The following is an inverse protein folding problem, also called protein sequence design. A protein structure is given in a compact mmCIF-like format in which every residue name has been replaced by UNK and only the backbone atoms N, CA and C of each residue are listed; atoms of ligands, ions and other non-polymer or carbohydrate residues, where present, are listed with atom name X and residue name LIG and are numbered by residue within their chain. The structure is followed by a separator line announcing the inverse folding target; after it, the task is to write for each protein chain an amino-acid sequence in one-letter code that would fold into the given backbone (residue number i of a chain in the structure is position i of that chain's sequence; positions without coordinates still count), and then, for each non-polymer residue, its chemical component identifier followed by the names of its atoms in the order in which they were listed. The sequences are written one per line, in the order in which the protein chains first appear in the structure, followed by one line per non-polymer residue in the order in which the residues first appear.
data_IF_610527957781
#
_entry.id   IF_610527957781
#
_cell.length_a   1.000
_cell.length_b   1.000
_cell.length_c   1.000
_cell.angle_alpha   90.00
_cell.angle_beta   90.00
_cell.angle_gamma   90.00
#
_symmetry.space_group_name_H-M   'P 1'
#
loop_
_entity.id
_entity.type
_entity.pdbx_description
1 polymer ?
#
# COMPACT_ATOMS: atom_id res chain seq x y z
N UNK A 1 -36.85 -23.05 8.73
CA UNK A 1 -36.02 -22.98 9.39
C UNK A 1 -34.89 -22.61 9.01
N UNK A 2 -34.26 -21.75 8.19
CA UNK A 2 -32.90 -21.54 7.77
C UNK A 2 -32.02 -21.13 8.90
N UNK A 3 -30.42 -22.22 8.65
CA UNK A 3 -29.81 -22.66 9.91
C UNK A 3 -28.58 -20.69 8.99
N UNK A 4 -28.15 -19.83 9.41
CA UNK A 4 -27.14 -18.93 9.25
C UNK A 4 -26.01 -19.42 9.34
N UNK A 5 -25.23 -19.89 7.98
CA UNK A 5 -23.94 -19.75 8.04
C UNK A 5 -23.23 -18.48 8.47
N UNK A 6 -22.51 -18.77 9.45
CA UNK A 6 -21.64 -17.68 9.69
C UNK A 6 -20.37 -17.88 9.17
N UNK A 7 -20.09 -17.18 7.98
CA UNK A 7 -18.80 -17.37 7.58
C UNK A 7 -17.94 -16.18 8.23
N UNK A 8 -17.65 -16.69 8.98
CA UNK A 8 -16.15 -15.72 9.95
C UNK A 8 -14.94 -15.36 8.90
N UNK A 9 -15.29 -13.69 8.53
CA UNK A 9 -14.77 -12.90 7.68
C UNK A 9 -13.12 -13.10 8.00
N UNK A 10 -11.96 -14.01 8.16
CA UNK A 10 -10.71 -14.70 8.48
C UNK A 10 -10.23 -12.74 7.84
N UNK A 11 -9.73 -12.46 8.57
CA UNK A 11 -8.68 -11.22 8.41
C UNK A 11 -6.92 -11.87 8.05
N UNK A 12 -7.05 -11.07 6.57
CA UNK A 12 -5.47 -11.82 6.54
C UNK A 12 -4.60 -10.65 7.41
N UNK A 13 -5.02 -9.79 8.31
CA UNK A 13 -3.94 -8.99 8.93
C UNK A 13 -4.00 -9.88 10.35
N UNK A 14 -2.69 -9.47 10.60
CA UNK A 14 -1.93 -9.99 11.81
C UNK A 14 -0.56 -9.27 12.24
N UNK A 15 -0.96 -8.89 13.72
CA UNK A 15 -0.05 -8.14 14.40
C UNK A 15 1.42 -8.86 13.87
N UNK A 16 1.64 -9.99 14.32
CA UNK A 16 3.13 -10.42 14.08
C UNK A 16 3.25 -9.90 12.49
N UNK A 17 2.89 -9.58 11.60
CA UNK A 17 2.88 -8.95 10.36
C UNK A 17 3.94 -7.66 10.26
N UNK A 18 3.47 -6.93 12.02
CA UNK A 18 3.14 -5.22 11.44
C UNK A 18 2.10 -4.67 12.00
N UNK A 19 1.75 -3.75 12.80
CA UNK A 19 0.92 -2.84 12.99
C UNK A 19 1.03 -1.27 12.83
N UNK A 20 -0.19 -1.09 11.57
CA UNK A 20 0.00 0.09 11.40
C UNK A 20 -0.83 1.04 12.33
N UNK A 21 -0.66 2.04 12.97
CA UNK A 21 -1.61 2.67 13.56
C UNK A 21 -1.75 4.79 12.78
N UNK A 22 -2.50 4.71 12.64
CA UNK A 22 -3.21 6.13 11.98
C UNK A 22 -3.54 7.19 13.01
N UNK A 23 -2.74 8.49 12.72
CA UNK A 23 -3.24 9.41 13.66
C UNK A 23 -3.91 11.09 12.37
N UNK A 24 -4.15 12.22 12.65
CA UNK A 24 -4.13 13.27 12.03
C UNK A 24 -3.34 13.37 11.08
N UNK A 25 -2.23 13.34 11.28
CA UNK A 25 -1.52 13.73 10.76
C UNK A 25 -0.22 12.82 9.59
N UNK A 26 -0.21 12.00 10.19
CA UNK A 26 0.16 10.60 9.58
C UNK A 26 -0.16 9.41 9.82
N UNK A 27 0.80 8.45 9.52
CA UNK A 27 0.71 7.00 10.77
C UNK A 27 1.95 6.54 10.65
N UNK A 28 2.16 5.12 11.41
CA UNK A 28 3.42 4.73 11.88
C UNK A 28 3.25 3.29 12.05
N UNK A 29 4.45 2.69 11.67
CA UNK A 29 4.33 1.45 11.51
C UNK A 29 5.16 0.84 12.14
N UNK A 30 5.10 -0.07 13.19
CA UNK A 30 5.54 -0.92 14.25
C UNK A 30 5.25 -2.07 14.22
N UNK A 31 6.20 -3.37 14.97
CA UNK A 31 6.16 -4.48 15.73
C UNK A 31 6.79 -5.31 14.37
N UNK A 32 7.50 -5.23 13.38
CA UNK A 32 7.87 -5.08 12.30
C UNK A 32 8.90 -6.46 12.78
N UNK A 33 8.63 -7.62 11.51
CA UNK A 33 9.62 -8.74 11.73
C UNK A 33 11.11 -8.22 11.84
N UNK A 34 11.82 -9.01 12.60
CA UNK A 34 13.41 -8.58 12.94
C UNK A 34 14.16 -7.14 13.72
N UNK A 35 12.68 -6.93 14.40
CA UNK A 35 12.96 -5.77 15.48
C UNK A 35 13.53 -4.44 14.56
N UNK A 36 12.67 -4.40 13.35
CA UNK A 36 13.02 -2.90 12.51
C UNK A 36 12.85 -1.45 13.65
N UNK A 37 13.21 -0.57 13.38
CA UNK A 37 12.89 0.68 14.12
C UNK A 37 11.36 0.78 13.30
N UNK A 38 10.66 1.56 14.09
CA UNK A 38 9.04 2.07 13.94
C UNK A 38 9.34 3.30 12.83
N UNK A 39 8.56 3.12 11.55
CA UNK A 39 8.62 4.43 10.50
C UNK A 39 7.59 5.21 10.55
N UNK A 40 7.63 6.40 10.77
CA UNK A 40 6.49 7.23 10.78
C UNK A 40 6.71 8.08 9.81
N UNK A 41 5.52 8.20 8.85
CA UNK A 41 5.22 8.72 7.48
C UNK A 41 3.97 10.06 7.62
N UNK A 42 4.32 11.04 7.20
CA UNK A 42 3.66 12.74 7.11
C UNK A 42 2.47 12.32 6.18
N UNK A 43 1.14 12.77 6.30
CA UNK A 43 1.00 12.82 5.07
C UNK A 43 1.13 13.81 4.37
N UNK A 44 1.57 14.82 4.62
CA UNK A 44 1.94 16.32 3.84
C UNK A 44 3.45 15.85 2.92
N UNK A 45 4.00 15.04 4.23
CA UNK A 45 5.62 14.84 3.22
C UNK A 45 5.44 13.40 2.29
N UNK A 46 4.24 12.77 1.57
CA UNK A 46 3.96 12.15 0.82
C UNK A 46 3.92 12.59 -0.76
N UNK A 47 4.84 11.76 -1.42
CA UNK A 47 4.90 12.68 -2.92
C UNK A 47 4.76 11.62 -3.98
N UNK A 48 4.67 10.52 -3.50
CA UNK A 48 3.99 9.22 -4.56
C UNK A 48 3.62 8.17 -3.62
N UNK A 49 2.97 7.52 -3.94
CA UNK A 49 2.13 6.06 -3.07
C UNK A 49 2.27 5.54 -4.44
N UNK A 50 2.81 4.30 -4.28
CA UNK A 50 2.89 2.77 -5.51
C UNK A 50 2.30 1.83 -4.98
N UNK A 51 0.95 1.05 -5.40
CA UNK A 51 1.07 -0.06 -5.29
C UNK A 51 1.87 -1.13 -6.01
N UNK A 52 2.12 -2.54 -5.19
CA UNK A 52 2.14 -3.75 -6.08
C UNK A 52 2.28 -4.99 -5.23
N UNK A 53 3.14 -5.73 -6.17
CA UNK A 53 3.03 -6.97 -5.28
C UNK A 53 4.25 -8.10 -5.81
N UNK A 54 4.61 -8.48 -4.17
CA UNK A 54 5.38 -9.53 -3.76
C UNK A 54 5.09 -10.69 -4.55
N UNK A 55 5.96 -11.59 -5.16
CA UNK A 55 5.69 -13.01 -5.47
C UNK A 55 6.37 -13.23 -4.51
N UNK A 56 5.59 -14.20 -3.69
CA UNK A 56 5.62 -15.06 -2.74
C UNK A 56 5.12 -16.26 -2.84
N UNK A 57 6.38 -16.98 -4.51
CA UNK A 57 5.96 -18.27 -4.79
C UNK A 57 4.94 -18.76 -5.21
N UNK A 58 4.36 -18.92 -4.36
CA UNK A 58 2.53 -19.77 -4.17
C UNK A 58 1.43 -18.62 -4.70
N UNK A 59 2.03 -17.64 -3.84
CA UNK A 59 0.78 -16.20 -3.35
C UNK A 59 1.51 -14.71 -4.45
N UNK A 60 0.31 -14.03 -4.74
CA UNK A 60 1.19 -12.60 -4.29
C UNK A 60 0.57 -12.15 -3.29
N UNK A 61 1.84 -11.13 -2.65
CA UNK A 61 1.43 -9.94 -1.55
C UNK A 61 1.48 -8.91 -1.91
N UNK A 62 -0.06 -7.97 -1.62
CA UNK A 62 -0.08 -6.77 -1.94
C UNK A 62 0.69 -5.87 -0.84
N UNK A 63 1.36 -4.98 -1.64
CA UNK A 63 2.04 -3.88 -0.94
C UNK A 63 1.83 -2.83 -1.93
N UNK A 64 2.04 -1.47 -0.38
CA UNK A 64 2.31 -0.07 -0.85
C UNK A 64 3.43 0.27 -0.40
N UNK A 65 3.76 1.10 -1.40
CA UNK A 65 5.04 2.21 -0.77
C UNK A 65 4.88 3.46 -0.97
N UNK A 66 5.40 4.06 0.54
CA UNK A 66 5.01 5.75 0.37
C UNK A 66 6.32 6.46 0.26
N UNK A 67 6.72 7.04 -0.69
CA UNK A 67 7.29 8.09 -0.59
C UNK A 67 7.26 9.09 -0.61
N UNK A 68 8.50 9.90 0.21
CA UNK A 68 8.86 11.25 0.91
C UNK A 68 10.16 11.34 0.00
N UNK A 69 10.32 12.71 -0.75
CA UNK A 69 11.00 12.99 -1.31
C UNK A 69 12.20 13.54 -0.57
N UNK A 70 12.66 14.02 0.51
CA UNK A 70 13.23 14.61 1.30
C UNK A 70 14.47 13.23 2.02
N UNK A 71 13.83 12.48 1.76
CA UNK A 71 14.67 11.70 2.73
C UNK A 71 14.55 10.27 1.22
N UNK A 72 14.66 9.67 0.34
CA UNK A 72 14.78 8.54 -0.37
C UNK A 72 14.25 7.21 0.32
N UNK A 73 13.75 7.66 1.15
CA UNK A 73 13.24 6.64 2.26
C UNK A 73 11.32 6.42 1.66
N UNK A 74 11.00 5.11 1.04
CA UNK A 74 10.19 4.00 0.99
C UNK A 74 9.64 3.56 2.43
N UNK A 75 8.41 4.04 3.00
CA UNK A 75 7.91 3.06 3.53
C UNK A 75 6.67 2.37 3.26
N UNK A 76 6.94 0.34 3.35
CA UNK A 76 6.48 -0.34 2.58
C UNK A 76 5.44 -0.70 3.73
N UNK A 77 4.46 -0.96 3.45
CA UNK A 77 3.38 -1.81 4.13
C UNK A 77 2.69 -3.02 3.64
N UNK A 78 1.77 -3.86 3.81
CA UNK A 78 1.29 -4.64 2.94
C UNK A 78 -0.07 -5.38 3.40
N UNK A 79 -1.02 -6.01 2.66
CA UNK A 79 -2.07 -6.46 3.17
C UNK A 79 -2.27 -7.70 4.32
N UNK A 80 -0.94 -8.04 4.94
CA UNK A 80 -1.08 -8.77 5.95
C UNK A 80 -0.90 -8.28 7.23
N UNK A 81 -0.51 -6.61 7.00
CA UNK A 81 -0.33 -5.97 8.42
C UNK A 81 -1.30 -5.62 9.17
N UNK A 82 -1.55 -5.61 10.64
CA UNK A 82 -2.70 -5.09 11.48
C UNK A 82 -2.86 -3.51 10.92
N UNK A 83 -4.17 -3.09 10.36
CA UNK A 83 -4.31 -1.71 10.65
C UNK A 83 -4.20 -1.46 9.01
N UNK A 84 -3.86 -2.36 8.11
CA UNK A 84 -4.12 -2.21 6.48
C UNK A 84 -5.17 -1.68 5.47
N UNK A 85 -6.04 -2.61 5.95
CA UNK A 85 -7.81 -1.94 5.70
C UNK A 85 -7.99 -0.43 5.85
N UNK A 86 -7.70 -0.37 7.52
CA UNK A 86 -7.67 1.09 7.84
C UNK A 86 -7.18 1.92 7.18
N UNK A 87 -5.77 1.62 6.54
CA UNK A 87 -5.14 2.95 5.96
C UNK A 87 -5.48 2.74 4.72
N UNK A 88 -5.80 1.95 3.70
CA UNK A 88 -6.49 1.93 2.68
C UNK A 88 -7.64 2.88 2.59
N UNK A 89 -8.63 2.24 3.38
CA UNK A 89 -9.68 3.75 3.67
C UNK A 89 -9.38 4.77 4.00
N UNK A 90 -8.44 5.41 4.61
CA UNK A 90 -8.02 6.78 5.36
C UNK A 90 -7.62 7.15 3.98
N UNK A 91 -6.41 6.46 3.43
CA UNK A 91 -5.52 7.52 2.06
C UNK A 91 -6.56 7.66 0.94
N UNK A 92 -7.83 6.64 0.78
CA UNK A 92 -8.73 6.89 -0.20
C UNK A 92 -9.69 7.85 0.28
N UNK A 93 -9.95 8.32 1.27
CA UNK A 93 -10.53 9.61 1.64
C UNK A 93 -9.79 10.51 1.76
N UNK A 94 -8.19 10.80 2.01
CA UNK A 94 -7.66 11.66 2.09
C UNK A 94 -7.05 12.04 0.68
N UNK A 95 -6.56 11.56 -0.28
CA UNK A 95 -5.71 12.02 -1.36
C UNK A 95 -7.02 11.64 -2.88
N UNK A 96 -8.45 11.52 -2.28
CA UNK A 96 -9.72 11.30 -3.47
C UNK A 96 -8.93 9.94 -4.18
N UNK A 97 -9.22 9.10 -3.50
CA UNK A 97 -8.57 7.51 -4.49
C UNK A 97 -9.50 7.05 -4.30
N UNK A 98 -9.76 6.54 -5.20
CA UNK A 98 -10.88 5.21 -5.05
C UNK A 98 -10.26 3.60 -5.60
N UNK A 99 -10.47 2.86 -4.31
CA UNK A 99 -9.71 1.83 -3.96
C UNK A 99 -10.48 0.74 -5.03
N UNK A 100 -11.25 0.83 -5.63
CA UNK A 100 -11.68 0.21 -7.04
C UNK A 100 -10.67 0.02 -8.69
N UNK A 101 -10.01 1.61 -8.39
CA UNK A 101 -9.38 1.94 -9.87
C UNK A 101 -7.80 1.67 -9.54
N UNK A 102 -7.30 0.82 -8.05
CA UNK A 102 -5.99 0.66 -8.58
C UNK A 102 -5.69 -0.58 -8.01
N UNK A 103 -6.53 -1.54 -7.06
CA UNK A 103 -6.34 -3.26 -6.90
C UNK A 103 -6.13 -3.69 -8.22
N UNK A 104 -7.25 -4.10 -9.04
CA UNK A 104 -7.32 -4.60 -10.39
C UNK A 104 -5.34 -4.83 -11.32
N UNK A 105 -5.15 -3.36 -10.86
CA UNK A 105 -4.28 -3.13 -11.68
C UNK A 105 -2.96 -3.77 -11.05
N UNK A 106 -2.83 -3.70 -9.80
CA UNK A 106 -1.74 -4.36 -9.47
C UNK A 106 -1.48 -5.60 -8.93
N UNK A 107 -2.83 -6.48 -8.95
CA UNK A 107 -3.39 -7.88 -8.66
C UNK A 107 -3.12 -8.50 -10.23
N UNK A 108 -3.01 -7.78 -11.06
CA UNK A 108 -3.19 -8.47 -12.59
C UNK A 108 -2.42 -7.86 -13.17
N UNK A 109 -1.62 -8.97 -14.12
CA UNK A 109 -2.12 -10.35 -14.55
C UNK A 109 -0.72 -10.90 -12.62
N UNK A 110 -2.03 -12.59 -12.58
CA UNK A 110 -0.82 -13.10 -11.99
C UNK A 110 0.45 -13.61 -11.77
N UNK A 111 1.45 -13.45 -11.38
CA UNK A 111 2.48 -13.93 -11.10
C UNK A 111 3.58 -12.95 -11.34
N UNK A 112 3.33 -11.99 -12.31
CA UNK A 112 4.29 -10.76 -12.91
C UNK A 112 4.10 -9.76 -12.12
N UNK A 113 5.41 -9.03 -11.76
CA UNK A 113 5.48 -7.49 -11.33
C UNK A 113 4.48 -6.69 -12.12
N UNK A 114 3.48 -5.88 -10.82
CA UNK A 114 2.87 -5.01 -11.85
C UNK A 114 2.74 -3.66 -10.59
N UNK A 115 3.70 -3.26 -10.78
CA UNK A 115 3.91 -1.42 -10.27
C UNK A 115 2.99 -0.32 -10.50
N UNK A 116 1.76 0.15 -9.99
CA UNK A 116 0.70 0.68 -10.17
C UNK A 116 0.94 2.01 -9.22
N UNK A 117 1.04 3.08 -10.00
CA UNK A 117 1.14 4.36 -9.31
C UNK A 117 -0.14 4.54 -8.79
N UNK A 118 -0.69 4.63 -7.84
CA UNK A 118 -1.73 4.94 -7.21
C UNK A 118 -1.83 6.55 -6.87
N UNK A 119 -0.78 7.00 -6.50
CA UNK A 119 -1.22 8.61 -6.47
C UNK A 119 0.17 9.04 -6.52
N UNK A 120 -0.08 10.46 -6.76
CA UNK A 120 1.33 11.24 -6.69
C UNK A 120 0.96 13.02 -6.91
N UNK A 121 1.80 13.59 -5.76
CA UNK A 121 1.58 15.16 -5.71
C UNK A 121 1.88 15.64 -7.18
N UNK A 122 0.90 16.52 -7.19
CA UNK A 122 1.03 17.22 -8.40
C UNK A 122 2.09 18.26 -8.67
N UNK A 123 3.71 17.67 -9.00
CA UNK A 123 4.69 18.92 -9.18
C UNK A 123 5.28 18.07 -10.70
N UNK A 124 4.91 18.88 -11.56
CA UNK A 124 5.20 18.79 -12.75
C UNK A 124 5.61 17.41 -13.88
N UNK A 125 4.34 17.31 -14.09
CA UNK A 125 4.07 16.26 -15.38
C UNK A 125 5.03 16.53 -16.89
N UNK A 126 6.31 16.85 -16.64
CA UNK A 126 7.25 17.28 -17.52
C UNK A 126 7.24 15.47 -18.29
N UNK A 127 7.11 15.37 -19.47
CA UNK A 127 7.28 13.86 -20.13
C UNK A 127 8.35 13.80 -20.30
N UNK A 128 9.25 12.78 -19.71
CA UNK A 128 10.18 11.80 -20.31
C UNK A 128 9.61 10.83 -20.58
N UNK A 129 9.24 10.20 -21.71
CA UNK A 129 10.30 10.60 -22.84
C UNK A 129 10.32 8.92 -23.32
N UNK A 130 9.34 8.57 -24.33
CA UNK A 130 9.66 7.49 -25.23
C UNK A 130 10.96 7.55 -25.82
N UNK A 131 11.77 6.21 -25.44
CA UNK A 131 13.00 6.50 -26.63
C UNK A 131 12.52 6.26 -27.78
N UNK A 132 12.82 6.96 -28.87
CA UNK A 132 12.54 6.38 -30.19
C UNK A 132 13.82 5.89 -30.54
N UNK A 133 13.10 4.48 -31.14
CA UNK A 133 13.81 3.32 -31.39
C UNK A 133 14.06 3.91 -33.08
N UNK A 134 15.12 4.44 -33.39
CA UNK A 134 15.61 4.34 -34.85
C UNK A 134 15.67 2.98 -35.54
#
# INVERSE_FOLDING_TARGET
MAEDIKVGKISLEKAKNGVISINDTGFVVSGLPFKQPSSEVKWDEIDQILGYKRDLFTTDLICWGFHAPQDDKTVEVHEEMLGFKELEETVGLRFGIKLEDWFHKVAFPPFAPSVTRIWAKEENYQQQGQPDRE
#
